data_IF_981906932486
#
_entry.id   IF_981906932486
#
_cell.length_a   1.000
_cell.length_b   1.000
_cell.length_c   1.000
_cell.angle_alpha   90.00
_cell.angle_beta   90.00
_cell.angle_gamma   90.00
#
_symmetry.space_group_name_H-M   'P 1'
#
loop_
_entity.id
_entity.type
_entity.pdbx_description
1 polymer ?
#
# COMPACT_ATOMS: atom_id res chain seq x y z
N UNK A 1 0.61 13.57 -7.13
CA UNK A 1 1.22 12.73 -6.48
C UNK A 1 1.12 10.99 -6.08
N UNK A 2 1.90 10.49 -6.22
CA UNK A 2 2.02 8.88 -5.72
C UNK A 2 2.25 8.85 -4.06
N UNK A 3 1.73 8.45 -3.02
CA UNK A 3 2.22 8.28 -2.11
C UNK A 3 2.39 6.54 -1.20
N UNK A 4 3.11 6.74 -0.39
CA UNK A 4 3.73 6.03 0.69
C UNK A 4 3.18 5.87 2.46
N UNK A 5 2.50 5.42 2.96
CA UNK A 5 1.85 5.53 4.10
C UNK A 5 2.07 4.41 5.05
N UNK A 6 3.16 4.91 6.19
CA UNK A 6 3.34 3.71 7.55
C UNK A 6 4.30 4.02 8.30
N UNK A 7 4.71 3.46 9.57
CA UNK A 7 5.99 3.97 10.48
C UNK A 7 6.95 3.93 9.63
N UNK A 8 7.87 4.50 9.22
CA UNK A 8 9.36 4.53 9.02
C UNK A 8 10.07 3.63 9.61
N UNK A 9 9.95 2.30 9.74
CA UNK A 9 10.51 1.14 10.21
C UNK A 9 11.24 0.00 8.97
N UNK A 10 12.17 -0.86 9.44
CA UNK A 10 12.91 -1.26 7.88
C UNK A 10 11.83 -2.68 7.38
N UNK A 11 10.66 -2.99 8.24
CA UNK A 11 9.91 -3.82 7.53
C UNK A 11 9.13 -3.59 6.33
N UNK A 12 8.99 -2.44 6.19
CA UNK A 12 8.21 -1.19 5.73
C UNK A 12 8.87 -0.95 3.81
N UNK A 13 10.51 -1.32 3.97
CA UNK A 13 11.17 -1.34 3.20
C UNK A 13 11.48 -0.15 2.13
N UNK A 14 10.77 1.18 2.62
CA UNK A 14 11.08 2.14 2.45
C UNK A 14 12.55 2.58 1.33
N UNK A 15 13.50 1.68 2.00
CA UNK A 15 14.75 2.20 1.17
C UNK A 15 14.90 1.35 -0.07
N UNK A 16 14.37 0.26 -0.09
CA UNK A 16 13.94 -0.15 -1.50
C UNK A 16 12.99 0.78 -2.23
N UNK A 17 11.81 0.96 -2.37
CA UNK A 17 11.26 2.05 -2.47
C UNK A 17 11.70 3.10 -3.38
N UNK A 18 12.81 3.83 -2.69
CA UNK A 18 13.23 5.08 -2.95
C UNK A 18 14.60 4.62 -3.83
N UNK A 19 15.13 3.49 -3.79
CA UNK A 19 15.99 2.92 -4.81
C UNK A 19 15.75 2.78 -6.22
N UNK A 20 14.06 2.09 -5.93
CA UNK A 20 13.53 1.84 -7.21
C UNK A 20 12.55 2.91 -8.10
N UNK A 21 12.96 3.65 -7.31
CA UNK A 21 12.12 4.92 -7.90
C UNK A 21 12.68 6.29 -8.66
N UNK A 22 14.05 5.78 -8.81
CA UNK A 22 15.20 6.26 -9.37
C UNK A 22 15.12 6.59 -11.12
N UNK A 23 14.39 6.08 -11.63
CA UNK A 23 14.12 5.79 -13.20
C UNK A 23 12.74 6.96 -12.83
N UNK A 24 11.64 6.86 -12.06
CA UNK A 24 10.36 7.54 -12.07
C UNK A 24 10.68 9.01 -12.25
N UNK A 25 9.81 9.39 -13.04
CA UNK A 25 9.63 10.99 -13.47
C UNK A 25 8.48 11.38 -12.63
N UNK A 26 7.72 10.63 -11.85
CA UNK A 26 6.20 11.12 -10.91
C UNK A 26 6.95 11.62 -9.41
N UNK A 27 5.88 11.75 -8.82
CA UNK A 27 6.40 12.65 -7.12
C UNK A 27 6.17 11.50 -6.53
N UNK A 28 6.77 11.26 -5.55
CA UNK A 28 6.73 10.25 -4.16
C UNK A 28 6.56 11.55 -3.18
N UNK A 29 5.52 10.76 -2.08
CA UNK A 29 5.42 11.50 -0.48
C UNK A 29 5.46 10.23 0.15
N UNK A 30 6.44 9.86 1.10
CA UNK A 30 6.45 8.95 1.90
C UNK A 30 6.14 9.58 3.18
N UNK A 31 4.68 9.37 3.79
CA UNK A 31 4.27 9.45 5.21
C UNK A 31 4.19 8.92 6.24
N UNK A 32 4.82 9.36 7.08
CA UNK A 32 4.84 8.40 8.67
C UNK A 32 6.18 9.24 9.29
N UNK A 33 6.37 8.53 10.45
CA UNK A 33 8.01 9.08 11.32
C UNK A 33 8.50 7.68 11.47
N UNK A 34 9.53 7.49 11.98
CA UNK A 34 9.97 6.33 12.58
C UNK A 34 11.60 6.30 12.59
N UNK A 35 12.16 5.22 13.24
CA UNK A 35 13.86 5.09 13.16
C UNK A 35 14.64 5.44 12.30
N UNK A 36 14.00 4.81 10.61
CA UNK A 36 14.59 4.58 9.52
C UNK A 36 14.34 6.51 8.78
N UNK A 37 13.75 7.43 9.57
CA UNK A 37 13.73 8.43 8.70
C UNK A 37 15.03 9.49 8.47
N UNK A 38 15.73 9.55 9.29
CA UNK A 38 17.03 9.99 8.90
C UNK A 38 17.64 9.68 7.71
N UNK A 39 18.24 8.09 7.80
CA UNK A 39 18.28 7.27 6.82
C UNK A 39 17.92 7.67 5.20
N UNK A 40 16.41 7.40 5.63
CA UNK A 40 15.94 7.61 4.47
C UNK A 40 15.90 9.00 3.49
N UNK A 41 16.11 9.64 4.13
CA UNK A 41 16.31 11.26 3.80
C UNK A 41 17.93 11.33 3.12
N UNK A 42 18.87 10.79 4.05
CA UNK A 42 20.22 10.67 3.40
C UNK A 42 20.33 10.19 1.84
N UNK A 43 19.86 8.81 1.90
CA UNK A 43 19.21 7.93 1.19
C UNK A 43 18.67 8.87 -0.53
N UNK A 44 17.56 9.39 -0.01
CA UNK A 44 17.07 10.32 -1.39
C UNK A 44 18.17 11.34 -1.48
N UNK A 45 18.89 11.98 -0.84
CA UNK A 45 19.99 13.03 -0.91
C UNK A 45 21.04 12.52 -2.26
N UNK A 46 21.47 11.44 -1.55
CA UNK A 46 22.40 10.29 -2.22
C UNK A 46 22.14 10.16 -4.03
N UNK A 47 20.79 9.87 -3.90
CA UNK A 47 20.61 9.60 -4.98
C UNK A 47 19.94 10.71 -5.70
N UNK A 48 20.07 11.76 -5.54
CA UNK A 48 19.42 13.12 -6.05
C UNK A 48 18.48 12.79 -6.49
N UNK A 49 17.18 12.84 -5.40
CA UNK A 49 15.78 12.40 -5.90
C UNK A 49 15.13 13.24 -4.65
N UNK A 50 15.86 14.48 -4.62
CA UNK A 50 15.35 15.48 -3.38
C UNK A 50 13.99 16.42 -4.18
N UNK A 51 13.78 16.41 -5.43
CA UNK A 51 12.93 17.08 -6.52
C UNK A 51 11.38 16.41 -6.61
N UNK A 52 11.94 14.86 -6.32
CA UNK A 52 10.64 13.97 -6.53
C UNK A 52 10.42 12.90 -5.34
N UNK A 53 11.03 12.90 -4.59
CA UNK A 53 10.93 12.21 -3.29
C UNK A 53 10.45 13.24 -1.83
N UNK A 54 9.53 13.47 -1.24
CA UNK A 54 9.73 13.67 0.38
C UNK A 54 8.91 13.27 1.38
N UNK A 55 9.58 12.77 2.05
CA UNK A 55 9.02 12.48 3.55
C UNK A 55 8.43 13.63 3.86
N UNK A 56 7.20 13.02 4.82
CA UNK A 56 6.44 14.16 5.36
C UNK A 56 6.15 13.61 6.60
N UNK A 57 6.63 13.77 7.85
CA UNK A 57 6.45 13.35 9.12
C UNK A 57 5.36 14.45 9.75
N UNK A 58 4.89 13.17 11.03
CA UNK A 58 3.98 14.34 12.09
C UNK A 58 2.37 15.00 11.52
N UNK A 59 1.78 13.95 10.33
CA UNK A 59 0.85 14.44 10.18
C UNK A 59 -0.54 14.32 10.52
N UNK A 60 -1.04 15.15 10.96
CA UNK A 60 -3.00 14.84 12.19
C UNK A 60 -3.69 13.85 10.74
N UNK A 61 -4.43 13.14 11.44
CA UNK A 61 -5.58 12.17 11.25
C UNK A 61 -6.60 13.50 9.74
N UNK A 62 -6.87 14.33 10.04
CA UNK A 62 -7.42 15.33 8.78
C UNK A 62 -6.39 15.58 7.41
N UNK A 63 -5.37 15.39 7.81
CA UNK A 63 -4.30 15.97 6.69
C UNK A 63 -3.95 14.58 5.58
N UNK A 64 -3.71 13.47 6.62
CA UNK A 64 -3.67 11.97 6.54
C UNK A 64 -4.91 11.80 4.64
N UNK A 65 -6.07 12.46 5.19
CA UNK A 65 -7.22 12.16 4.80
C UNK A 65 -7.34 12.93 3.52
N UNK A 66 -6.59 14.32 4.01
CA UNK A 66 -6.39 15.10 2.66
C UNK A 66 -5.72 14.73 1.16
N UNK A 67 -5.01 13.65 1.73
CA UNK A 67 -4.02 13.11 1.12
C UNK A 67 -4.28 11.79 0.54
N UNK A 68 -5.12 10.93 0.69
CA UNK A 68 -5.97 10.30 0.13
C UNK A 68 -6.80 10.85 -1.15
N UNK A 69 -7.31 11.94 -0.89
CA UNK A 69 -8.29 12.88 -1.50
C UNK A 69 -7.45 13.60 -2.98
N UNK A 70 -5.94 12.99 -2.83
CA UNK A 70 -5.43 14.09 -3.65
C UNK A 70 -4.31 13.30 -4.80
N UNK A 71 -4.22 11.92 -3.86
CA UNK A 71 -3.15 11.17 -4.49
C UNK A 71 -3.81 10.22 -5.33
N UNK A 72 -2.78 9.90 -6.58
CA UNK A 72 -3.11 9.25 -7.97
C UNK A 72 -2.47 8.32 -7.49
N UNK A 73 -2.06 7.82 -6.74
CA UNK A 73 -1.62 6.23 -6.40
C UNK A 73 -1.09 5.98 -5.19
N UNK A 74 -1.31 4.88 -4.28
CA UNK A 74 -0.76 4.13 -3.04
C UNK A 74 0.61 3.08 -3.51
N UNK A 75 1.83 3.35 -2.66
CA UNK A 75 2.35 2.03 -2.72
C UNK A 75 2.44 1.69 -1.73
N UNK A 76 2.72 0.15 -1.44
CA UNK A 76 2.57 -0.54 0.05
C UNK A 76 3.77 -1.78 -0.29
N UNK A 77 4.75 -1.21 -0.36
CA UNK A 77 6.27 -1.81 -0.45
C UNK A 77 6.93 -3.03 0.41
N UNK A 78 5.92 -3.49 1.42
CA UNK A 78 6.50 -3.88 2.73
C UNK A 78 6.89 -4.95 3.03
N UNK A 79 7.83 -5.74 3.47
CA UNK A 79 8.21 -6.71 3.65
C UNK A 79 7.65 -7.88 4.25
N UNK A 80 6.55 -7.10 5.75
CA UNK A 80 5.87 -8.20 6.01
C UNK A 80 4.42 -7.23 6.25
N UNK A 81 3.39 -7.92 5.90
CA UNK A 81 2.22 -7.23 6.54
C UNK A 81 1.00 -8.21 6.82
N UNK A 82 0.28 -8.42 7.95
CA UNK A 82 -0.91 -9.11 8.08
C UNK A 82 -2.15 -8.08 7.40
N UNK A 83 -2.49 -6.97 7.61
CA UNK A 83 -3.19 -6.17 6.75
C UNK A 83 -3.30 -4.63 7.18
N UNK A 84 -2.74 -4.25 5.63
CA UNK A 84 -2.35 -2.61 6.04
C UNK A 84 -3.81 -1.82 6.25
N UNK A 85 -3.98 -1.11 7.08
CA UNK A 85 -5.20 -0.28 6.97
C UNK A 85 -5.08 0.82 6.15
N UNK A 86 -3.80 1.30 5.41
CA UNK A 86 -3.36 2.31 4.60
C UNK A 86 -3.80 1.82 3.73
N UNK A 87 -4.20 0.26 2.76
CA UNK A 87 -4.41 -0.02 1.47
C UNK A 87 -6.42 -0.42 1.60
N UNK A 88 -6.99 -0.64 3.07
CA UNK A 88 -8.18 -0.38 2.98
C UNK A 88 -8.78 1.21 2.80
N UNK A 89 -8.21 1.61 3.14
CA UNK A 89 -8.08 3.28 3.67
C UNK A 89 -8.16 3.91 1.73
N UNK A 90 -6.90 3.82 1.40
CA UNK A 90 -6.83 4.06 -0.20
C UNK A 90 -8.00 3.36 -1.13
N UNK A 91 -8.45 2.17 -1.10
CA UNK A 91 -9.78 1.21 -1.60
C UNK A 91 -10.70 2.30 -1.51
N UNK A 92 -10.93 2.55 -0.80
CA UNK A 92 -12.37 3.37 0.08
C UNK A 92 -12.10 4.73 -0.63
N UNK A 93 -11.12 5.35 -0.55
CA UNK A 93 -11.01 6.34 -1.42
C UNK A 93 -11.14 6.03 -3.32
N UNK A 94 -10.90 5.07 -3.69
CA UNK A 94 -11.08 4.75 -4.77
C UNK A 94 -9.67 4.99 -5.58
N UNK A 95 -8.52 4.99 -4.72
CA UNK A 95 -7.00 5.47 -5.22
C UNK A 95 -6.65 3.97 -5.50
N UNK A 96 -5.59 3.47 -6.81
CA UNK A 96 -4.70 2.92 -7.20
C UNK A 96 -3.78 2.62 -6.21
N UNK A 97 -3.72 1.42 -6.26
CA UNK A 97 -2.55 0.80 -5.16
C UNK A 97 -1.82 -0.72 -5.87
N UNK A 98 -0.39 0.00 -5.64
CA UNK A 98 0.38 -1.29 -5.71
C UNK A 98 1.17 -1.68 -4.94
N UNK A 99 1.62 -3.08 -4.36
CA UNK A 99 1.52 -3.43 -3.15
C UNK A 99 2.91 -4.67 -3.72
N UNK A 100 3.80 -5.24 -2.18
CA UNK A 100 4.18 -5.95 -2.35
C UNK A 100 3.13 -7.57 -1.77
N UNK A 101 3.70 -8.26 -2.62
CA UNK A 101 2.53 -9.82 -2.49
C UNK A 101 2.63 -10.19 -0.71
N UNK A 102 2.05 -9.56 0.07
CA UNK A 102 2.51 -10.13 1.66
C UNK A 102 0.68 -9.71 2.18
N UNK A 103 0.50 -10.60 3.35
CA UNK A 103 -0.47 -10.59 3.93
C UNK A 103 -1.94 -10.86 3.31
N UNK A 104 -2.67 -9.56 3.69
CA UNK A 104 -4.63 -9.57 2.68
C UNK A 104 -4.06 -8.73 1.35
N UNK A 105 -2.90 -8.81 0.94
CA UNK A 105 -3.14 -7.54 -0.03
C UNK A 105 -2.56 -8.67 -1.44
N UNK A 106 -2.51 -9.47 -1.83
CA UNK A 106 -2.74 -10.33 -2.87
C UNK A 106 -4.51 -10.92 -2.94
N UNK A 107 -4.99 -10.77 -2.01
CA UNK A 107 -6.33 -11.03 -2.06
C UNK A 107 -7.11 -9.61 -2.39
N UNK A 108 -6.88 -8.50 -2.63
CA UNK A 108 -7.48 -7.20 -2.64
C UNK A 108 -7.15 -6.57 -4.05
N UNK A 109 -6.35 -6.45 -4.19
CA UNK A 109 -5.58 -6.17 -5.68
C UNK A 109 -5.25 -6.94 -6.75
N UNK A 110 -4.72 -6.50 -7.84
CA UNK A 110 -4.80 -7.74 -9.14
C UNK A 110 -3.67 -7.85 -9.02
N UNK A 111 -3.20 -9.11 -9.56
CA UNK A 111 -1.52 -9.91 -9.49
C UNK A 111 -0.37 -8.76 -10.10
N UNK A 112 -0.99 -8.28 -11.41
CA UNK A 112 0.03 -7.26 -12.27
C UNK A 112 0.31 -5.78 -11.38
N UNK A 113 -0.60 -5.72 -10.42
CA UNK A 113 -0.22 -4.71 -9.09
C UNK A 113 0.76 -5.35 -8.17
N UNK A 114 1.04 -6.29 -8.06
CA UNK A 114 2.18 -7.00 -7.04
C UNK A 114 3.40 -6.79 -7.42
N UNK A 115 4.52 -6.68 -6.59
CA UNK A 115 5.84 -7.07 -6.45
C UNK A 115 6.08 -8.43 -5.31
N UNK A 116 6.96 -9.23 -5.54
CA UNK A 116 7.80 -10.09 -5.13
C UNK A 116 8.43 -9.27 -3.46
N UNK A 117 8.01 -9.69 -1.91
CA UNK A 117 8.33 -9.08 -1.02
C UNK A 117 9.85 -9.09 -0.54
N UNK A 118 10.61 -8.21 -0.74
CA UNK A 118 11.84 -7.79 -0.45
C UNK A 118 13.03 -7.88 -2.04
N UNK A 119 12.34 -7.95 -2.86
CA UNK A 119 12.62 -8.39 -4.18
C UNK A 119 13.12 -6.64 -5.02
N UNK A 120 13.88 -5.99 -4.58
CA UNK A 120 14.18 -4.64 -5.16
C UNK A 120 13.69 -4.59 -7.17
N UNK A 121 14.30 -5.77 -7.38
CA UNK A 121 14.07 -5.94 -9.26
C UNK A 121 12.87 -5.87 -9.17
N UNK A 122 12.11 -6.70 -8.51
CA UNK A 122 10.19 -7.36 -8.86
C UNK A 122 9.54 -5.41 -8.41
N UNK A 123 10.50 -5.12 -7.77
CA UNK A 123 9.60 -3.47 -7.26
C UNK A 123 9.76 -2.52 -8.41
N UNK A 124 10.72 -2.89 -8.96
CA UNK A 124 11.68 -1.88 -9.61
C UNK A 124 10.45 -1.86 -11.31
N UNK A 125 10.47 -3.25 -11.36
CA UNK A 125 9.93 -3.58 -12.69
C UNK A 125 7.97 -3.26 -12.48
N UNK A 126 7.60 -3.49 -11.12
CA UNK A 126 6.52 -3.31 -11.02
C UNK A 126 6.00 -1.49 -11.37
N UNK A 127 6.60 -1.05 -10.69
CA UNK A 127 6.93 0.51 -10.36
C UNK A 127 7.00 1.01 -12.00
N UNK A 128 7.95 0.86 -12.81
CA UNK A 128 8.14 1.24 -14.17
C UNK A 128 6.83 0.88 -15.00
N UNK A 129 6.38 -0.46 -15.14
CA UNK A 129 5.62 -1.19 -15.85
C UNK A 129 4.21 -0.05 -15.41
N UNK A 130 3.65 -0.15 -14.00
CA UNK A 130 2.25 -0.03 -13.39
C UNK A 130 2.07 1.55 -13.26
N UNK A 131 3.16 2.70 -12.56
CA UNK A 131 2.81 3.84 -12.52
C UNK A 131 2.09 4.49 -13.24
N UNK A 132 2.50 4.47 -14.70
CA UNK A 132 2.13 4.74 -15.89
C UNK A 132 0.42 4.76 -15.88
N UNK A 133 0.41 3.45 -15.72
CA UNK A 133 -1.11 2.84 -15.65
C UNK A 133 -2.34 2.92 -14.87
N UNK A 134 -1.57 3.90 -13.79
CA UNK A 134 -2.31 3.68 -12.33
C UNK A 134 -3.88 4.64 -12.65
N UNK A 135 -4.10 5.64 -13.49
CA UNK A 135 -5.06 6.38 -13.74
C UNK A 135 -5.99 5.50 -14.89
N UNK A 136 -5.88 3.82 -14.89
CA UNK A 136 -6.43 3.16 -15.96
C UNK A 136 -7.10 1.89 -14.69
N UNK A 137 -6.41 1.85 -13.76
CA UNK A 137 -6.66 0.47 -12.69
C UNK A 137 -8.54 0.65 -12.40
N UNK A 138 -9.56 -0.35 -12.72
CA UNK A 138 -10.23 -0.50 -12.32
C UNK A 138 -10.46 -0.22 -10.36
N UNK A 139 -10.32 0.66 -9.77
CA UNK A 139 -11.20 1.14 -8.43
C UNK A 139 -12.40 0.72 -8.12
N UNK A 140 -13.37 0.78 -8.45
CA UNK A 140 -14.11 0.79 -8.82
C UNK A 140 -14.97 -0.60 -8.23
N UNK A 141 -14.40 -1.74 -9.10
CA UNK A 141 -14.88 -3.56 -8.91
C UNK A 141 -13.79 -3.96 -7.75
N UNK A 142 -12.53 -3.24 -7.12
CA UNK A 142 -11.68 -3.19 -6.23
C UNK A 142 -12.32 -3.68 -4.89
N UNK A 143 -13.45 -2.01 -4.92
CA UNK A 143 -13.86 -1.43 -3.70
C UNK A 143 -15.58 -2.37 -3.57
N UNK A 144 -15.70 -2.89 -4.72
CA UNK A 144 -17.05 -3.82 -4.85
C UNK A 144 -16.93 -4.85 -4.14
N UNK A 145 -15.86 -6.01 -4.35
CA UNK A 145 -15.06 -6.96 -3.82
C UNK A 145 -14.58 -6.96 -2.77
N UNK A 146 -13.92 -5.79 -2.08
CA UNK A 146 -13.58 -5.35 -0.40
C UNK A 146 -14.68 -5.52 0.29
N UNK A 147 -15.55 -4.64 -0.01
CA UNK A 147 -16.85 -4.79 0.43
C UNK A 147 -17.78 -5.99 1.27
N UNK A 148 -17.73 -6.51 -0.38
CA UNK A 148 -18.64 -8.00 -0.10
C UNK A 148 -17.77 -8.65 0.66
N UNK A 149 -16.18 -9.02 1.10
CA UNK A 149 -15.63 -9.95 1.23
C UNK A 149 -15.28 -9.81 2.66
N UNK A 150 -15.13 -8.49 2.79
CA UNK A 150 -14.07 -8.03 4.07
C UNK A 150 -15.06 -7.15 5.03
N UNK A 151 -16.21 -6.51 4.48
CA UNK A 151 -17.55 -5.98 5.82
C UNK A 151 -17.56 -6.49 6.76
N UNK A 152 -17.92 -5.56 7.88
CA UNK A 152 -18.25 -6.11 9.31
C UNK A 152 -19.04 -7.01 8.99
N UNK A 153 -20.67 -6.87 7.64
CA UNK A 153 -21.59 -8.14 7.93
C UNK A 153 -20.59 -9.56 6.93
N UNK A 154 -20.43 -9.55 6.33
CA UNK A 154 -19.24 -10.30 5.71
C UNK A 154 -18.43 -11.33 7.00
N UNK A 155 -17.93 -10.63 7.70
CA UNK A 155 -17.23 -11.34 8.85
C UNK A 155 -18.07 -11.88 9.34
N UNK A 156 -19.74 -11.35 10.04
CA UNK A 156 -20.33 -12.08 11.33
C UNK A 156 -20.95 -12.91 10.51
N UNK A 157 -21.24 -13.22 9.02
CA UNK A 157 -21.79 -14.14 8.33
C UNK A 157 -20.84 -15.68 8.38
N UNK A 158 -19.84 -15.20 7.95
CA UNK A 158 -18.88 -16.00 7.91
C UNK A 158 -18.20 -17.05 9.38
N UNK A 159 -18.30 -15.92 10.45
CA UNK A 159 -18.03 -16.42 11.82
C UNK A 159 -19.22 -17.18 12.08
N UNK A 160 -20.54 -16.83 12.17
CA UNK A 160 -21.90 -17.60 12.11
C UNK A 160 -21.93 -18.85 11.90
N UNK A 161 -21.68 -19.15 10.26
CA UNK A 161 -21.03 -20.24 9.39
C UNK A 161 -20.13 -21.43 10.31
N UNK A 162 -19.24 -20.80 10.69
CA UNK A 162 -17.80 -21.74 11.18
C UNK A 162 -18.68 -22.06 12.68
N UNK A 163 -19.13 -21.47 13.32
CA UNK A 163 -20.03 -21.81 14.27
C UNK A 163 -21.01 -22.90 14.15
N UNK A 164 -21.84 -22.22 13.80
CA UNK A 164 -23.16 -23.73 13.22
C UNK A 164 -22.30 -24.80 12.57
N UNK A 165 -21.34 -24.88 12.05
CA UNK A 165 -20.47 -25.92 11.19
C UNK A 165 -20.28 -26.98 12.32
N UNK A 166 -19.07 -25.95 13.16
CA UNK A 166 -18.52 -26.50 15.06
C UNK A 166 -19.53 -27.41 15.42
N UNK A 167 -21.02 -26.55 15.51
CA UNK A 167 -22.02 -27.57 16.44
C UNK A 167 -22.52 -28.53 15.98
N UNK A 168 -22.95 -28.52 14.88
CA UNK A 168 -23.23 -29.62 13.91
C UNK A 168 -21.88 -30.91 13.93
N UNK A 169 -21.06 -30.72 14.25
CA UNK A 169 -19.77 -31.72 14.49
C UNK A 169 -19.54 -32.10 15.36
N UNK A 170 -20.41 -31.85 16.87
CA UNK A 170 -20.12 -32.11 17.98
C UNK A 170 -21.74 -32.68 18.80
N UNK A 171 -22.48 -32.72 17.34
CA UNK A 171 -23.83 -33.50 18.06
C UNK A 171 -24.08 -35.02 17.03
#
# INVERSE_FOLDING_TARGET
>A
SIIALGRLEKVKDSDQLIQSWVNSKERLEIIGSGPEEQKLTTLIHDLNLTDRIKIVSNLDYNSIEGKYKTASGLIVSSHREGGPRVLLEAINHEIPVLGSRVGMIPDLIPSECLSEPGDQKSLQALLEEMVPLLPQLNMEGIKAALNENYSLMSAAKKTKEIYETLLKANS
#
